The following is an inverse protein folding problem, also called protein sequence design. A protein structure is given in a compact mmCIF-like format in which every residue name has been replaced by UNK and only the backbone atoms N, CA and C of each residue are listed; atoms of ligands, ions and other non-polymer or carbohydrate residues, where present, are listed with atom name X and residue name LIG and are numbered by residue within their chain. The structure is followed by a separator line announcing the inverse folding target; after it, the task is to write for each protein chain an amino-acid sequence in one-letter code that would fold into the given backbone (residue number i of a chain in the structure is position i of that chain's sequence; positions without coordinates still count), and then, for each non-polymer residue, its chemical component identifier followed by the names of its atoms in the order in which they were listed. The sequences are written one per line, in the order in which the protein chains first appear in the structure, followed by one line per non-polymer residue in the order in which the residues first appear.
data_IF_577031928382
#
_entry.id   IF_577031928382
#
_cell.length_a   1.000
_cell.length_b   1.000
_cell.length_c   1.000
_cell.angle_alpha   90.00
_cell.angle_beta   90.00
_cell.angle_gamma   90.00
#
_symmetry.space_group_name_H-M   'P 1'
#
loop_
_entity.id
_entity.type
_entity.pdbx_description
1 polymer ?
#
# COMPACT_ATOMS: atom_id res chain seq x y z
N UNK A 1 30.60 6.31 -5.59
CA UNK A 1 30.40 6.91 -4.28
C UNK A 1 29.19 6.60 -3.78
N UNK A 2 29.31 5.47 -2.66
CA UNK A 2 27.94 5.26 -1.76
C UNK A 2 27.84 5.76 -0.81
N UNK A 3 26.64 6.79 -0.68
CA UNK A 3 26.62 7.41 0.06
C UNK A 3 25.82 6.73 0.99
N UNK A 4 26.75 6.42 1.94
CA UNK A 4 25.89 5.33 3.90
C UNK A 4 25.12 6.43 3.92
N UNK A 5 23.58 5.78 3.87
CA UNK A 5 22.56 6.57 5.10
C UNK A 5 23.15 6.37 6.46
N UNK A 6 23.04 7.05 6.94
CA UNK A 6 23.26 7.46 8.70
C UNK A 6 22.76 6.63 9.17
N UNK A 7 23.00 5.16 10.23
CA UNK A 7 22.75 4.18 10.88
C UNK A 7 21.52 5.64 12.18
N UNK A 8 21.75 6.42 12.78
CA UNK A 8 21.13 7.26 13.39
C UNK A 8 19.53 7.43 12.31
N UNK A 9 19.74 7.97 11.40
CA UNK A 9 18.67 8.09 10.04
C UNK A 9 17.23 7.22 10.01
N UNK A 10 18.29 5.63 9.98
CA UNK A 10 17.16 4.65 9.86
C UNK A 10 16.75 4.34 11.24
N UNK A 11 17.47 4.72 12.04
CA UNK A 11 16.76 4.29 13.89
C UNK A 11 15.46 5.32 14.42
N UNK A 12 15.64 6.46 13.61
CA UNK A 12 14.27 7.42 14.07
C UNK A 12 12.95 6.99 13.69
N UNK A 13 13.27 6.43 11.94
CA UNK A 13 11.83 5.63 11.31
C UNK A 13 11.68 4.51 12.28
N UNK A 14 12.26 3.31 12.40
CA UNK A 14 12.32 2.62 13.01
C UNK A 14 11.26 2.83 14.65
N UNK A 15 12.00 3.61 15.29
CA UNK A 15 11.09 4.56 16.12
C UNK A 15 9.74 4.56 16.29
N UNK A 16 9.49 5.74 15.54
CA UNK A 16 7.72 5.89 15.55
C UNK A 16 7.04 4.63 14.74
N UNK A 17 7.26 3.61 13.85
CA UNK A 17 6.79 2.73 13.19
C UNK A 17 6.18 1.83 14.63
N UNK A 18 7.85 1.62 15.34
CA UNK A 18 7.42 0.15 16.57
C UNK A 18 6.49 1.08 17.46
N UNK A 19 6.25 2.70 17.80
CA UNK A 19 5.27 2.79 18.43
C UNK A 19 3.69 3.08 17.98
N UNK A 20 3.74 3.42 16.30
CA UNK A 20 2.46 3.24 15.67
C UNK A 20 1.93 1.82 15.13
N UNK A 21 2.69 1.06 15.21
CA UNK A 21 2.15 0.14 14.57
C UNK A 21 1.35 -1.06 16.15
N UNK A 22 1.49 -0.90 16.89
CA UNK A 22 0.96 -1.89 18.23
C UNK A 22 -0.56 -0.90 18.47
N UNK A 23 -0.64 0.20 17.95
CA UNK A 23 -2.04 1.50 18.01
C UNK A 23 -2.68 0.34 16.80
N UNK A 24 -2.16 0.53 16.43
CA UNK A 24 -3.15 0.30 14.86
C UNK A 24 -3.54 -1.04 15.04
N UNK A 25 -2.96 -1.95 15.03
CA UNK A 25 -2.73 -3.73 15.71
C UNK A 25 -4.12 -3.24 16.68
N UNK A 26 -3.86 -2.97 17.52
CA UNK A 26 -5.16 -2.76 18.54
C UNK A 26 -6.53 -1.78 18.58
N UNK A 27 -6.70 -1.36 17.27
CA UNK A 27 -7.59 -0.73 17.03
C UNK A 27 -8.11 0.82 17.46
N UNK A 28 -6.72 1.16 18.26
CA UNK A 28 -6.73 2.60 18.31
C UNK A 28 -7.29 3.89 17.79
N UNK A 29 -8.10 4.46 17.94
CA UNK A 29 -8.55 6.12 16.95
C UNK A 29 -7.26 7.01 16.89
N UNK A 30 -6.84 7.29 15.48
CA UNK A 30 -5.74 8.59 15.30
C UNK A 30 -6.04 10.10 15.99
N UNK A 31 -6.70 10.12 17.56
CA UNK A 31 -6.60 11.33 17.96
C UNK A 31 -5.36 12.48 17.94
N UNK A 32 -6.33 13.71 18.64
CA UNK A 32 -5.66 14.70 18.77
C UNK A 32 -4.46 14.42 20.37
N UNK A 33 -5.55 13.81 20.96
CA UNK A 33 -4.29 12.72 22.50
C UNK A 33 -3.11 12.33 21.89
N UNK A 34 -3.23 11.41 20.61
CA UNK A 34 -2.09 10.36 20.17
C UNK A 34 -1.18 11.26 19.29
N UNK A 35 -1.56 12.61 18.49
CA UNK A 35 -0.60 13.09 18.06
C UNK A 35 0.14 14.06 19.08
N UNK A 36 -0.54 14.78 20.59
CA UNK A 36 0.53 15.13 21.76
C UNK A 36 1.14 14.44 22.22
N UNK A 37 0.71 12.65 22.12
CA UNK A 37 2.50 11.91 22.93
C UNK A 37 3.21 12.25 21.50
N UNK A 38 2.92 12.03 20.30
CA UNK A 38 4.07 12.35 19.24
C UNK A 38 4.89 12.92 19.10
N UNK A 39 4.42 14.23 19.33
CA UNK A 39 5.26 15.65 19.33
C UNK A 39 5.82 15.84 20.85
N UNK A 40 6.62 14.99 20.88
CA UNK A 40 7.69 15.13 22.36
C UNK A 40 9.31 15.45 22.02
N UNK A 41 9.49 16.92 22.38
CA UNK A 41 10.82 17.12 22.32
C UNK A 41 11.54 18.48 20.87
N UNK A 42 10.81 18.72 19.62
CA UNK A 42 11.62 19.15 18.63
C UNK A 42 10.27 20.31 17.86
N UNK A 43 10.84 21.20 17.78
CA UNK A 43 10.21 22.25 17.11
C UNK A 43 9.58 21.91 15.95
N UNK A 44 9.84 21.26 15.68
CA UNK A 44 9.60 20.51 13.98
C UNK A 44 8.92 19.60 13.72
N UNK A 45 8.07 19.25 12.47
CA UNK A 45 7.19 17.98 12.13
C UNK A 45 7.85 16.46 12.65
N UNK A 46 7.44 15.93 13.20
CA UNK A 46 8.14 14.54 13.32
C UNK A 46 7.75 13.72 12.25
N UNK A 47 7.27 13.82 11.33
CA UNK A 47 6.78 13.09 10.44
C UNK A 47 7.48 13.58 9.11
N UNK A 48 8.40 12.78 8.24
CA UNK A 48 9.35 12.86 7.50
C UNK A 48 8.47 12.31 6.44
N UNK A 49 8.84 12.62 5.07
CA UNK A 49 8.24 11.53 3.82
C UNK A 49 8.89 10.28 3.86
N UNK A 50 10.06 9.73 4.31
CA UNK A 50 10.63 8.10 4.60
C UNK A 50 9.58 7.75 5.94
N UNK A 51 9.43 8.59 6.88
CA UNK A 51 8.59 8.15 7.87
C UNK A 51 7.31 7.78 7.59
N UNK A 52 6.58 8.50 6.87
CA UNK A 52 5.12 8.18 6.53
C UNK A 52 5.07 7.14 5.49
N UNK A 53 6.33 7.00 4.47
CA UNK A 53 6.14 5.76 3.46
C UNK A 53 6.39 4.65 4.05
N UNK A 54 7.20 4.49 5.44
CA UNK A 54 7.84 3.26 6.27
C UNK A 54 6.37 2.77 7.10
N UNK A 55 5.65 3.32 7.84
CA UNK A 55 4.87 3.30 7.96
C UNK A 55 3.21 2.69 7.16
N UNK A 56 3.44 3.34 5.90
CA UNK A 56 2.49 2.64 5.21
C UNK A 56 2.87 1.30 4.46
N UNK A 57 4.36 1.17 3.92
CA UNK A 57 5.03 0.03 3.61
C UNK A 57 4.71 -1.31 4.80
N UNK A 58 4.45 -0.97 5.61
CA UNK A 58 4.32 -1.74 6.61
C UNK A 58 2.78 -2.56 6.95
N UNK A 59 2.04 -1.58 6.93
CA UNK A 59 0.77 -2.24 7.19
C UNK A 59 0.43 -3.53 5.91
N UNK A 60 0.49 -3.43 5.12
CA UNK A 60 0.16 -4.73 4.08
C UNK A 60 1.53 -6.25 5.02
N UNK A 61 2.44 -5.79 5.40
CA UNK A 61 3.44 -7.03 6.00
C UNK A 61 2.97 -7.56 7.31
N UNK A 62 2.44 -6.83 8.55
CA UNK A 62 1.42 -6.79 9.42
C UNK A 62 -0.15 -7.41 8.87
N UNK A 63 -0.81 -7.12 8.54
CA UNK A 63 -2.32 -6.65 7.80
C UNK A 63 -2.66 -8.21 7.31
N UNK A 64 -1.96 -7.66 6.10
CA UNK A 64 -2.59 -9.02 5.07
C UNK A 64 -1.62 -9.91 4.65
N UNK A 65 -1.05 -10.26 5.56
CA UNK A 65 0.48 -11.74 5.47
C UNK A 65 -0.54 -12.12 6.17
N UNK A 66 -0.70 -13.54 6.15
CA UNK A 66 -0.73 -14.66 7.19
C UNK A 66 0.92 -15.31 7.89
N UNK A 67 0.74 -14.99 9.37
CA UNK A 67 1.76 -15.77 10.11
C UNK A 67 2.60 -16.79 9.48
N UNK A 68 2.08 -17.90 8.96
CA UNK A 68 2.28 -18.76 8.09
C UNK A 68 3.72 -18.13 7.30
N UNK A 69 3.33 -17.09 6.48
CA UNK A 69 3.64 -16.29 5.29
C UNK A 69 5.21 -15.57 5.42
N UNK A 70 5.32 -15.58 6.80
CA UNK A 70 6.79 -14.88 7.05
C UNK A 70 7.93 -15.21 7.10
N UNK A 71 8.20 -16.70 6.86
CA UNK A 71 8.99 -17.51 6.59
C UNK A 71 9.18 -17.92 4.86
N UNK A 72 9.98 -17.60 4.23
CA UNK A 72 9.87 -17.90 3.23
C UNK A 72 11.33 -17.30 2.47
N UNK A 73 12.20 -17.77 2.83
CA UNK A 73 13.58 -18.20 2.17
C UNK A 73 14.09 -17.38 0.53
N UNK A 74 14.92 -16.58 0.70
CA UNK A 74 15.82 -15.92 -0.04
C UNK A 74 16.28 -16.82 -1.39
N UNK A 75 15.69 -17.45 -2.28
CA UNK A 75 16.16 -18.52 -2.98
C UNK A 75 15.91 -18.49 -4.63
N UNK A 76 16.53 -18.71 -5.54
CA UNK A 76 15.92 -18.49 -6.53
C UNK A 76 15.71 -19.49 -7.40
N UNK A 77 14.14 -19.63 -6.89
CA UNK A 77 13.29 -20.69 -7.57
C UNK A 77 12.37 -20.02 -8.87
N UNK A 78 12.51 -20.40 -9.91
CA UNK A 78 11.53 -19.98 -10.59
C UNK A 78 9.99 -20.22 -9.96
N UNK A 79 9.74 -19.10 -9.85
CA UNK A 79 8.29 -18.94 -9.44
C UNK A 79 6.99 -19.74 -10.58
N UNK A 80 6.49 -20.98 -10.28
CA UNK A 80 5.68 -21.33 -10.53
C UNK A 80 4.75 -20.10 -11.43
N UNK A 81 4.01 -20.27 -12.15
CA UNK A 81 3.10 -19.05 -12.77
C UNK A 81 2.31 -18.72 -11.80
N UNK A 82 1.61 -17.44 -11.20
CA UNK A 82 0.54 -17.54 -10.44
C UNK A 82 -0.47 -17.85 -11.09
N UNK A 83 -1.33 -18.54 -10.63
CA UNK A 83 -2.88 -18.89 -11.30
C UNK A 83 -3.71 -17.56 -11.26
N UNK A 84 -4.31 -17.28 -12.36
CA UNK A 84 -5.28 -15.75 -12.19
C UNK A 84 -5.63 -16.10 -11.43
N UNK A 85 -6.20 -15.33 -10.46
CA UNK A 85 -7.11 -14.84 -9.45
C UNK A 85 -8.12 -14.38 -10.04
N UNK A 86 -9.11 -14.65 -9.33
CA UNK A 86 -10.68 -13.81 -9.63
C UNK A 86 -11.46 -13.47 -8.38
N UNK A 87 -11.29 -12.20 -8.40
CA UNK A 87 -11.69 -11.71 -6.65
C UNK A 87 -13.91 -11.78 -6.70
N UNK A 88 -14.11 -11.96 -7.76
CA UNK A 88 -15.59 -12.23 -7.68
C UNK A 88 -15.75 -13.79 -7.14
N UNK A 89 -14.59 -14.43 -8.00
CA UNK A 89 -15.05 -15.53 -7.81
C UNK A 89 -14.42 -16.48 -6.13
N UNK A 90 -13.00 -15.81 -5.58
CA UNK A 90 -13.28 -15.83 -4.61
C UNK A 90 -14.21 -15.09 -3.45
N UNK A 91 -15.13 -14.00 -3.14
CA UNK A 91 -15.68 -13.29 -2.72
C UNK A 91 -16.85 -14.35 -2.39
N UNK A 92 -17.66 -14.99 -3.98
CA UNK A 92 -18.28 -15.75 -4.02
C UNK A 92 -18.07 -17.31 -3.03
N UNK A 93 -16.96 -17.48 -3.29
CA UNK A 93 -16.31 -18.78 -2.39
C UNK A 93 -16.41 -18.92 -0.81
N UNK A 94 -15.80 -17.80 -0.75
CA UNK A 94 -16.18 -16.88 1.00
C UNK A 94 -17.81 -16.91 1.21
N UNK A 95 -18.27 -16.16 0.38
CA UNK A 95 -19.59 -16.39 1.02
C UNK A 95 -20.33 -17.71 1.26
N UNK A 96 -19.75 -19.15 0.82
CA UNK A 96 -20.74 -19.46 0.41
C UNK A 96 -19.90 -20.60 1.58
N UNK A 97 -19.13 -20.48 2.04
CA UNK A 97 -18.33 -21.68 2.83
C UNK A 97 -17.55 -22.96 1.87
N UNK A 98 -16.75 -21.89 0.82
CA UNK A 98 -16.41 -22.86 -0.33
C UNK A 98 -14.78 -23.12 -0.31
N UNK A 99 -13.92 -23.67 -0.54
CA UNK A 99 -11.93 -24.02 -0.20
C UNK A 99 -12.03 -22.85 -1.00
N UNK A 100 -11.10 -21.91 -0.39
CA UNK A 100 -10.85 -21.21 -1.27
C UNK A 100 -8.81 -21.48 -1.45
N UNK A 101 -7.96 -21.44 -2.29
CA UNK A 101 -7.30 -22.15 -2.83
C UNK A 101 -6.28 -20.90 -2.73
N UNK A 102 -4.56 -21.07 -2.42
CA UNK A 102 -3.66 -20.05 -3.10
C UNK A 102 -3.57 -19.36 -1.89
N UNK A 103 -2.53 -18.10 -2.25
CA UNK A 103 -2.06 -16.95 -1.52
C UNK A 103 -3.18 -16.18 -0.80
N UNK A 104 -4.58 -16.08 -0.97
CA UNK A 104 -5.57 -15.87 -0.67
C UNK A 104 -6.57 -16.55 0.67
N UNK A 105 -5.98 -17.75 0.47
CA UNK A 105 -7.05 -18.42 1.21
C UNK A 105 -6.42 -18.41 2.81
N UNK A 106 -5.08 -17.77 2.70
CA UNK A 106 -4.32 -17.30 4.18
C UNK A 106 -4.72 -16.05 4.72
N UNK A 107 -5.11 -15.09 4.11
CA UNK A 107 -5.81 -13.93 4.22
C UNK A 107 -6.96 -13.77 5.64
N UNK A 108 -6.94 -13.15 6.54
CA UNK A 108 -8.10 -12.61 6.88
C UNK A 108 -8.68 -11.39 6.35
N UNK A 109 -9.84 -11.63 5.96
CA UNK A 109 -10.90 -10.56 5.34
C UNK A 109 -10.88 -9.39 6.31
N UNK A 110 -11.25 -9.78 7.71
CA UNK A 110 -11.43 -8.12 9.02
C UNK A 110 -10.44 -7.48 8.79
N UNK A 111 -8.95 -8.60 9.20
CA UNK A 111 -7.56 -7.88 9.12
C UNK A 111 -6.94 -6.96 7.81
N UNK A 112 -7.83 -7.51 7.07
CA UNK A 112 -7.05 -6.43 5.41
C UNK A 112 -8.15 -5.63 5.89
N UNK A 113 -9.40 -5.46 5.92
CA UNK A 113 -10.53 -4.20 6.22
C UNK A 113 -9.72 -3.60 7.20
N UNK A 114 -9.37 -4.01 8.69
CA UNK A 114 -9.11 -3.25 9.59
C UNK A 114 -7.36 -2.45 8.80
N UNK A 115 -6.78 -3.17 8.13
CA UNK A 115 -5.31 -2.53 7.96
C UNK A 115 -5.59 -1.42 6.95
N UNK A 116 -5.98 -1.77 5.94
CA UNK A 116 -6.69 -0.24 5.17
C UNK A 116 -7.39 0.43 5.70
N UNK A 117 -8.13 0.29 6.45
CA UNK A 117 -9.07 1.92 7.36
C UNK A 117 -7.70 2.16 8.05
N UNK A 118 -7.34 1.79 8.99
CA UNK A 118 -5.96 2.45 9.69
C UNK A 118 -5.55 2.99 8.85
N UNK A 119 -4.95 2.63 7.64
CA UNK A 119 -3.86 3.26 6.82
C UNK A 119 -4.08 4.91 5.93
N UNK A 120 -6.03 4.55 5.88
CA UNK A 120 -6.31 5.81 5.67
C UNK A 120 -6.53 6.76 6.48
N UNK A 121 -6.96 6.32 7.87
CA UNK A 121 -6.80 7.29 9.30
C UNK A 121 -4.99 7.75 9.59
N UNK A 122 -4.47 6.98 9.44
CA UNK A 122 -3.10 7.55 9.55
C UNK A 122 -2.79 8.92 8.54
N UNK A 123 -3.20 8.42 7.29
CA UNK A 123 -2.75 9.13 6.48
C UNK A 123 -3.32 10.42 6.07
N UNK A 124 -4.37 10.76 6.48
CA UNK A 124 -5.41 12.26 6.59
C UNK A 124 -5.07 12.58 8.10
N UNK A 125 -4.82 11.75 9.11
CA UNK A 125 -4.38 12.22 10.16
C UNK A 125 -2.92 12.97 10.30
N UNK A 126 -1.88 12.39 9.52
CA UNK A 126 -0.24 12.95 9.46
C UNK A 126 -0.85 14.43 8.48
N UNK A 127 -1.91 14.28 7.84
CA UNK A 127 -1.96 15.52 7.15
C UNK A 127 -2.89 16.78 8.30
N UNK A 128 -3.74 15.98 8.29
CA UNK A 128 -4.56 17.22 9.40
C UNK A 128 -4.16 17.81 10.49
N UNK A 129 -3.39 17.00 11.49
CA UNK A 129 -2.71 17.07 12.97
C UNK A 129 -1.12 17.69 12.77
N UNK A 130 -0.79 17.39 11.97
CA UNK A 130 0.73 17.72 11.98
C UNK A 130 1.08 18.62 10.37
N UNK A 131 0.29 18.93 9.66
CA UNK A 131 0.41 19.62 8.69
C UNK A 131 1.13 19.09 7.26
N UNK A 132 1.27 18.02 7.30
CA UNK A 132 2.50 17.47 6.39
C UNK A 132 2.01 17.47 4.76
N UNK A 133 2.51 18.30 4.07
CA UNK A 133 2.33 17.98 2.65
C UNK A 133 2.93 16.80 1.90
N UNK A 134 1.97 15.79 1.64
CA UNK A 134 1.79 14.71 1.06
C UNK A 134 2.55 14.71 -0.23
N UNK A 135 3.62 13.98 -0.95
CA UNK A 135 4.44 14.10 -1.87
C UNK A 135 4.06 12.83 -2.63
N UNK A 136 4.42 12.74 -4.18
CA UNK A 136 4.56 11.36 -5.21
C UNK A 136 4.37 9.94 -4.51
N UNK A 137 5.58 10.13 -3.39
CA UNK A 137 5.68 8.52 -3.11
C UNK A 137 5.40 8.08 -1.93
N UNK A 138 4.49 9.14 -0.75
CA UNK A 138 3.58 9.10 -0.12
C UNK A 138 2.39 8.24 -0.82
N UNK A 139 2.02 8.93 -1.52
CA UNK A 139 1.05 8.60 -2.54
C UNK A 139 0.87 7.25 -3.04
N UNK A 140 2.22 7.12 -3.86
CA UNK A 140 2.65 5.71 -4.31
C UNK A 140 2.24 4.82 -3.35
N UNK A 141 3.07 4.83 -2.19
CA UNK A 141 2.84 3.76 -1.22
C UNK A 141 1.31 3.35 -0.53
N UNK A 142 0.22 4.54 -0.10
CA UNK A 142 -0.69 4.36 -0.42
C UNK A 142 -1.63 3.59 -1.31
N UNK A 143 -1.33 4.10 -2.70
CA UNK A 143 -1.72 3.00 -3.67
C UNK A 143 -1.49 1.87 -3.59
N UNK A 144 0.00 1.63 -3.16
CA UNK A 144 -0.07 -0.22 -3.27
C UNK A 144 -0.51 -0.68 -1.90
N UNK A 145 -0.53 0.25 -0.66
CA UNK A 145 -1.29 -0.55 0.11
C UNK A 145 -3.09 -0.74 0.07
N UNK A 146 -3.49 -0.13 -0.90
CA UNK A 146 -4.85 -0.47 -1.61
C UNK A 146 -4.64 -1.52 -2.50
N UNK A 147 -3.99 -1.35 -3.18
CA UNK A 147 -3.57 -2.61 -4.46
C UNK A 147 -3.21 -4.08 -3.64
N UNK A 148 -2.37 -3.72 -3.08
CA UNK A 148 -1.78 -5.00 -1.69
C UNK A 148 -3.32 -5.79 -1.04
N UNK A 149 -4.17 -4.57 -0.65
CA UNK A 149 -5.46 -5.05 -0.07
C UNK A 149 -6.59 -5.40 -0.50
N UNK A 150 -6.50 -5.97 -1.81
CA UNK A 150 -7.18 -5.99 -3.38
C UNK A 150 -8.62 -5.11 -3.15
N UNK A 151 -8.55 -4.26 -2.31
CA UNK A 151 -9.34 -2.74 -2.37
C UNK A 151 -9.32 -2.11 -3.83
N UNK A 152 -9.92 -2.48 -4.98
CA UNK A 152 -10.08 -2.00 -6.06
C UNK A 152 -10.76 -0.63 -6.24
N UNK A 153 -11.90 -0.59 -5.39
CA UNK A 153 -12.87 0.60 -5.34
C UNK A 153 -12.09 1.38 -4.71
N UNK A 154 -11.70 1.81 -3.25
CA UNK A 154 -10.63 2.15 -2.48
C UNK A 154 -9.54 2.85 -3.13
N UNK A 155 -8.79 1.76 -4.19
CA UNK A 155 -7.70 2.60 -4.96
C UNK A 155 -7.77 3.88 -5.47
N UNK A 156 -9.29 3.52 -6.60
CA UNK A 156 -9.48 4.34 -7.56
C UNK A 156 -9.90 5.62 -7.01
N UNK A 157 -10.82 5.57 -5.88
CA UNK A 157 -11.88 6.58 -5.28
C UNK A 157 -10.32 7.44 -4.75
N UNK A 158 -9.00 7.02 -3.95
CA UNK A 158 -8.16 7.46 -3.53
C UNK A 158 -7.56 8.31 -4.58
N UNK A 159 -7.17 7.50 -5.67
CA UNK A 159 -6.34 8.11 -6.83
C UNK A 159 -6.86 9.49 -7.45
N UNK A 160 -8.60 9.54 -7.46
CA UNK A 160 -9.24 10.86 -8.00
C UNK A 160 -9.66 11.28 -6.71
N UNK A 161 -9.48 11.03 -5.86
CA UNK A 161 -9.27 12.49 -5.11
C UNK A 161 -7.98 12.65 -4.89
N UNK A 162 -7.06 12.29 -5.08
CA UNK A 162 -5.61 12.71 -5.18
C UNK A 162 -5.33 13.46 -6.21
N UNK A 163 -5.56 12.81 -7.52
CA UNK A 163 -5.82 13.85 -8.60
C UNK A 163 -6.38 14.93 -8.63
N UNK A 164 -7.33 15.55 -8.06
CA UNK A 164 -8.34 16.86 -7.75
C UNK A 164 -7.52 17.92 -7.10
N UNK A 165 -6.77 17.33 -6.20
CA UNK A 165 -5.88 18.39 -5.19
C UNK A 165 -5.46 19.17 -6.51
N UNK A 166 -5.16 20.68 -5.82
CA UNK A 166 -4.24 21.38 -6.26
C UNK A 166 -2.61 20.70 -6.80
N UNK A 167 -2.20 20.16 -5.95
CA UNK A 167 -1.02 19.45 -6.10
C UNK A 167 -1.09 18.39 -7.21
N UNK A 168 -1.33 19.20 -8.47
CA UNK A 168 -1.59 17.74 -9.30
C UNK A 168 -0.46 16.86 -9.33
N UNK A 169 0.62 17.03 -9.03
CA UNK A 169 1.86 16.29 -9.22
C UNK A 169 1.89 14.80 -8.73
N UNK A 170 0.66 14.70 -7.38
CA UNK A 170 0.86 13.78 -6.73
C UNK A 170 0.32 12.01 -7.29
N UNK A 171 -0.53 12.27 -8.52
CA UNK A 171 -0.51 10.71 -9.31
C UNK A 171 0.04 10.92 -10.55
N UNK A 172 0.97 10.20 -10.90
CA UNK A 172 2.16 9.80 -11.91
C UNK A 172 2.19 8.97 -12.77
N UNK A 173 2.73 9.07 -13.75
CA UNK A 173 2.42 7.79 -14.43
C UNK A 173 3.40 6.72 -13.06
N UNK A 174 4.43 6.73 -12.99
CA UNK A 174 5.10 5.88 -12.12
C UNK A 174 4.24 5.28 -11.01
N UNK A 175 2.94 6.32 -10.22
CA UNK A 175 2.53 6.11 -9.33
C UNK A 175 1.41 5.02 -9.72
N UNK A 176 0.64 5.31 -10.78
CA UNK A 176 0.00 4.35 -11.20
C UNK A 176 0.78 2.94 -11.50
N UNK A 177 1.57 3.26 -12.46
CA UNK A 177 2.49 1.76 -12.92
C UNK A 177 2.86 0.64 -11.62
N UNK A 178 3.31 1.46 -10.47
CA UNK A 178 3.49 0.98 -9.16
C UNK A 178 2.21 -0.12 -8.75
N UNK A 179 1.06 0.52 -9.16
CA UNK A 179 -0.34 -0.18 -8.53
C UNK A 179 -0.49 -0.93 -9.47
N UNK A 180 -0.21 -1.16 -10.81
CA UNK A 180 -0.23 -2.59 -11.94
C UNK A 180 0.92 -3.20 -11.65
N UNK A 181 1.83 -3.27 -11.52
CA UNK A 181 2.39 -4.18 -11.02
C UNK A 181 2.43 -4.84 -9.94
N UNK A 182 1.74 -4.27 -8.83
CA UNK A 182 1.55 -5.08 -7.46
C UNK A 182 0.26 -6.05 -7.63
N UNK A 183 -0.84 -5.85 -8.47
CA UNK A 183 -1.82 -6.27 -8.88
C UNK A 183 -1.61 -7.51 -9.93
N UNK A 184 -0.45 -6.96 -10.71
CA UNK A 184 0.16 -8.24 -11.48
C UNK A 184 0.91 -9.54 -10.44
N UNK A 185 1.27 -8.95 -9.68
CA UNK A 185 2.49 -9.89 -8.84
C UNK A 185 1.09 -10.50 -7.83
N UNK A 186 -0.33 -9.72 -7.40
CA UNK A 186 -1.23 -10.88 -6.76
C UNK A 186 -2.12 -11.56 -7.64
N UNK A 187 -1.57 -12.04 -8.46
CA UNK A 187 -2.61 -12.68 -9.68
C UNK A 187 -3.35 -12.02 -10.33
N UNK A 188 -3.62 -10.35 -9.97
CA UNK A 188 -4.84 -9.87 -10.74
C UNK A 188 -4.95 -8.77 -11.50
N UNK A 189 -4.74 -9.72 -13.06
CA UNK A 189 -4.35 -9.34 -14.45
C UNK A 189 -5.53 -9.06 -14.91
N UNK A 190 -6.74 -8.58 -14.20
CA UNK A 190 -8.30 -8.05 -14.88
C UNK A 190 -7.84 -6.70 -14.48
N UNK A 191 -7.36 -6.49 -12.85
CA UNK A 191 -7.73 -5.50 -12.59
C UNK A 191 -6.12 -4.38 -12.57
N UNK A 192 -5.26 -5.19 -12.90
CA UNK A 192 -4.05 -4.07 -13.42
C UNK A 192 -4.10 -3.99 -14.97
N UNK A 193 -4.95 -4.71 -15.76
CA UNK A 193 -5.14 -4.32 -16.83
C UNK A 193 -6.20 -2.98 -17.18
N UNK A 194 -7.53 -3.14 -16.07
CA UNK A 194 -8.03 -1.74 -16.19
C UNK A 194 -7.86 -0.89 -15.37
N UNK A 195 -6.48 -1.01 -14.73
CA UNK A 195 -5.64 -0.52 -14.32
C UNK A 195 -4.72 0.92 -15.28
N UNK A 196 -4.36 0.42 -15.78
CA UNK A 196 -3.92 0.77 -17.47
C UNK A 196 -4.74 1.43 -18.12
N UNK A 197 -5.83 1.16 -18.43
CA UNK A 197 -6.61 1.59 -19.55
C UNK A 197 -7.62 3.06 -18.65
N UNK A 198 -7.35 3.50 -17.34
CA UNK A 198 -7.25 4.52 -16.66
C UNK A 198 -6.69 5.54 -16.13
N UNK A 199 -5.39 4.97 -16.82
CA UNK A 199 -4.37 6.10 -16.59
C UNK A 199 -4.49 7.25 -17.48
N UNK A 200 -5.38 6.80 -18.78
CA UNK A 200 -5.30 8.52 -19.30
C UNK A 200 -6.55 9.24 -18.32
N UNK A 201 -7.42 8.46 -17.60
CA UNK A 201 -8.44 9.16 -16.69
C UNK A 201 -7.07 10.51 -15.50
N UNK A 202 -6.20 10.39 -15.19
CA UNK A 202 -5.26 11.12 -14.23
C UNK A 202 -4.12 12.12 -15.69
N UNK A 203 -4.52 11.60 -16.95
CA UNK A 203 -3.94 12.57 -17.98
C UNK A 203 -2.32 11.81 -17.37
N UNK A 204 -1.60 10.64 -17.26
CA UNK A 204 -0.92 10.17 -17.25
C UNK A 204 -0.88 9.29 -18.42
N UNK A 205 0.70 9.57 -19.07
CA UNK A 205 1.22 8.41 -20.65
C UNK A 205 1.53 7.68 -19.93
N UNK A 206 1.28 6.77 -20.45
CA UNK A 206 2.06 4.99 -20.44
C UNK A 206 3.37 5.23 -20.77
N UNK A 207 4.41 4.71 -20.53
CA UNK A 207 5.58 4.85 -20.90
C UNK A 207 6.35 3.39 -20.86
N UNK A 208 7.38 2.88 -21.64
CA UNK A 208 7.60 1.83 -22.01
C UNK A 208 7.44 0.48 -20.90
N UNK A 209 7.87 0.88 -19.43
CA UNK A 209 7.67 0.27 -18.72
C UNK A 209 6.45 0.00 -17.96
N UNK A 210 5.30 0.98 -18.21
CA UNK A 210 4.14 0.22 -17.85
C UNK A 210 3.56 -0.17 -19.26
N UNK A 211 3.66 -0.52 -20.26
CA UNK A 211 3.55 -1.57 -21.02
C UNK A 211 4.11 -2.95 -20.76
N UNK A 212 5.33 -3.02 -20.74
CA UNK A 212 5.97 -4.19 -19.86
C UNK A 212 5.53 -4.59 -18.73
N UNK A 213 5.70 -3.28 -17.62
CA UNK A 213 4.71 -4.01 -16.30
C UNK A 213 2.98 -4.89 -16.83
N UNK A 214 2.07 -4.22 -17.83
CA UNK A 214 0.99 -5.24 -17.80
C UNK A 214 1.20 -6.21 -18.65
N UNK A 215 2.00 -6.30 -19.72
CA UNK A 215 2.47 -7.53 -20.52
C UNK A 215 2.91 -8.56 -19.50
N UNK A 216 3.56 -8.66 -18.21
CA UNK A 216 4.05 -9.33 -17.37
C UNK A 216 2.79 -10.00 -16.74
N UNK A 217 1.89 -8.78 -16.20
CA UNK A 217 1.06 -9.42 -15.58
C UNK A 217 -0.14 -10.02 -16.04
N UNK A 218 -0.15 -9.70 -17.70
CA UNK A 218 -1.02 -10.84 -17.92
C UNK A 218 -0.38 -12.37 -18.35
N UNK A 219 1.00 -12.25 -18.82
CA UNK A 219 1.80 -13.39 -19.14
C UNK A 219 1.44 -14.57 -17.94
N UNK A 220 1.44 -13.97 -16.64
CA UNK A 220 1.21 -14.87 -15.22
C UNK A 220 0.46 -15.83 -15.16
#
# INVERSE_FOLDING_TARGET
MTSSRPLHYMAKHTCLLHQLLPLMLKDVPFDAKLAASTTTTTTHNPFTVESVSNVLKSIPRFFFSSPRSISCQNGFRHRTPLKQRNLNKESFNIRNNLLLLGPAAYRDPHKVTLGLKKAIEFYHWVESFFGFDHTELTCREMAIVFAKGNNRKGLWDFLKQMSTRPNSQLVTTSTVTCSIKVLGEQGLANEALATFYRMKQFYCKPDVYAYNVVINALCY
#
